data_IF_076250152871
#
_entry.id   IF_076250152871
#
_cell.length_a   1.000
_cell.length_b   1.000
_cell.length_c   1.000
_cell.angle_alpha   90.00
_cell.angle_beta   90.00
_cell.angle_gamma   90.00
#
_symmetry.space_group_name_H-M   'P 1'
#
loop_
_entity.id
_entity.type
_entity.pdbx_description
1 polymer ?
#
# COMPACT_ATOMS: atom_id res chain seq x y z
N UNK A 1 -27.44 18.02 -26.26
CA UNK A 1 -28.45 17.38 -25.74
C UNK A 1 -28.01 16.27 -25.59
N UNK A 2 -27.79 14.98 -24.63
CA UNK A 2 -27.75 13.77 -24.91
C UNK A 2 -28.99 13.32 -24.44
N UNK A 3 -29.30 12.33 -25.12
CA UNK A 3 -31.33 11.70 -25.62
C UNK A 3 -30.95 10.59 -24.46
N UNK A 4 -32.46 11.18 -23.79
CA UNK A 4 -32.63 10.12 -22.43
C UNK A 4 -32.39 8.41 -23.33
N UNK A 5 -32.43 8.18 -24.29
CA UNK A 5 -32.56 6.91 -24.41
C UNK A 5 -30.81 6.67 -24.32
N UNK A 6 -29.73 7.34 -24.62
CA UNK A 6 -28.31 7.29 -24.43
C UNK A 6 -28.26 7.69 -22.73
N UNK A 7 -28.56 8.30 -22.32
CA UNK A 7 -28.61 8.03 -20.47
C UNK A 7 -28.90 6.85 -20.10
N UNK A 8 -30.36 6.05 -20.51
CA UNK A 8 -31.01 4.80 -20.20
C UNK A 8 -30.02 3.68 -20.55
N UNK A 9 -28.98 4.02 -21.75
CA UNK A 9 -28.33 2.84 -21.98
C UNK A 9 -27.27 2.75 -21.33
N UNK A 10 -26.44 4.39 -20.93
CA UNK A 10 -24.98 4.42 -20.09
C UNK A 10 -25.26 3.70 -18.61
N UNK A 11 -26.49 4.05 -17.89
CA UNK A 11 -27.08 3.66 -16.55
C UNK A 11 -27.35 1.56 -17.07
N UNK A 12 -27.83 1.48 -17.87
CA UNK A 12 -27.98 0.20 -17.79
C UNK A 12 -26.81 -0.66 -18.13
N UNK A 13 -25.55 -0.27 -19.00
CA UNK A 13 -24.37 -0.84 -19.02
C UNK A 13 -23.79 -0.54 -17.51
N UNK A 14 -23.86 0.51 -17.13
CA UNK A 14 -22.61 0.92 -15.97
C UNK A 14 -23.78 -0.25 -15.03
N UNK A 15 -24.96 -0.27 -14.89
CA UNK A 15 -25.60 -1.29 -14.12
C UNK A 15 -25.31 -2.78 -14.44
N UNK A 16 -24.90 -3.17 -15.81
CA UNK A 16 -24.71 -4.46 -16.17
C UNK A 16 -23.05 -4.89 -15.56
N UNK A 17 -22.27 -3.78 -15.77
CA UNK A 17 -21.13 -3.78 -15.59
C UNK A 17 -20.99 -3.93 -14.23
N UNK A 18 -21.64 -3.51 -13.14
CA UNK A 18 -21.53 -3.39 -11.74
C UNK A 18 -21.90 -4.87 -11.14
N UNK A 19 -23.24 -5.27 -12.19
CA UNK A 19 -23.36 -6.95 -11.71
C UNK A 19 -22.49 -7.82 -11.90
N UNK A 20 -22.03 -7.97 -13.18
CA UNK A 20 -20.75 -8.56 -13.29
C UNK A 20 -19.70 -8.55 -12.68
N UNK A 21 -19.42 -7.10 -11.84
CA UNK A 21 -17.94 -6.66 -10.84
C UNK A 21 -18.95 -7.75 -9.54
N UNK A 22 -20.34 -7.38 -9.36
CA UNK A 22 -20.67 -8.91 -8.08
C UNK A 22 -21.03 -10.49 -8.34
N UNK A 23 -21.33 -10.61 -9.59
CA UNK A 23 -21.85 -11.79 -9.95
C UNK A 23 -20.01 -12.43 -9.44
N UNK A 24 -19.16 -11.79 -10.16
CA UNK A 24 -17.75 -12.43 -10.16
C UNK A 24 -17.01 -12.59 -8.99
N UNK A 25 -17.95 -11.58 -7.78
CA UNK A 25 -17.42 -11.39 -6.39
C UNK A 25 -18.25 -12.21 -5.82
N UNK A 26 -19.19 -12.52 -5.68
CA UNK A 26 -20.04 -13.61 -5.26
C UNK A 26 -19.79 -15.02 -5.29
N UNK A 27 -19.23 -15.61 -6.13
CA UNK A 27 -18.54 -17.07 -6.37
C UNK A 27 -17.06 -16.49 -5.38
N UNK A 28 -16.23 -15.84 -4.85
CA UNK A 28 -15.49 -15.81 -4.04
C UNK A 28 -15.49 -14.81 -3.12
N UNK A 29 -16.51 -14.24 -2.30
CA UNK A 29 -16.44 -12.87 -1.74
C UNK A 29 -15.74 -11.98 -1.55
N UNK A 30 -16.18 -11.21 -2.33
CA UNK A 30 -15.37 -9.72 -1.60
C UNK A 30 -14.84 -9.80 0.04
N UNK A 31 -13.35 -9.60 0.52
CA UNK A 31 -13.72 -9.57 1.60
C UNK A 31 -14.25 -8.49 1.91
N UNK A 32 -15.29 -8.30 3.33
CA UNK A 32 -16.41 -7.50 4.20
C UNK A 32 -15.06 -6.26 4.44
N UNK A 33 -14.03 -6.52 4.84
CA UNK A 33 -12.73 -5.30 5.07
C UNK A 33 -12.53 -4.53 3.69
N UNK A 34 -12.83 -4.84 2.29
CA UNK A 34 -12.08 -3.47 1.55
C UNK A 34 -13.25 -2.43 0.86
N UNK A 35 -12.81 -1.36 1.33
CA UNK A 35 -13.48 -0.82 0.75
C UNK A 35 -12.72 -0.32 -0.67
N UNK A 36 -13.95 -0.66 -1.74
CA UNK A 36 -13.54 -0.75 -3.04
C UNK A 36 -14.06 0.80 -3.39
N UNK A 37 -13.22 0.84 -5.08
CA UNK A 37 -13.67 2.28 -5.88
C UNK A 37 -15.18 2.04 -6.57
N UNK A 38 -15.62 3.32 -6.88
CA UNK A 38 -16.75 3.19 -7.94
C UNK A 38 -16.21 3.13 -9.71
N UNK A 39 -15.25 3.49 -9.60
CA UNK A 39 -14.91 3.38 -11.02
C UNK A 39 -14.64 1.98 -11.45
N UNK A 40 -14.88 1.63 -12.40
CA UNK A 40 -14.96 0.04 -13.28
C UNK A 40 -13.43 -0.33 -13.40
N UNK A 41 -12.83 0.45 -14.31
CA UNK A 41 -11.96 0.54 -15.09
C UNK A 41 -10.61 0.43 -14.33
N UNK A 42 -9.60 -0.46 -14.81
CA UNK A 42 -8.39 -0.54 -14.12
C UNK A 42 -7.50 1.28 -14.31
N UNK A 43 -7.43 1.34 -15.39
CA UNK A 43 -6.81 2.52 -15.77
C UNK A 43 -7.20 4.05 -14.91
N UNK A 44 -6.39 4.59 -14.12
CA UNK A 44 -6.42 5.88 -12.92
C UNK A 44 -7.16 5.35 -11.29
N UNK A 45 -7.02 3.56 -11.71
CA UNK A 45 -7.39 3.60 -10.39
C UNK A 45 -6.44 3.05 -9.43
N UNK A 46 -6.29 2.95 -8.02
CA UNK A 46 -5.81 2.44 -7.22
C UNK A 46 -5.90 1.56 -5.75
N UNK A 47 -5.23 0.62 -5.53
CA UNK A 47 -5.68 -0.24 -4.67
C UNK A 47 -4.41 0.46 -3.26
N UNK A 48 -4.81 0.74 -2.09
CA UNK A 48 -4.05 0.74 -1.21
C UNK A 48 -4.22 -0.47 -0.03
N UNK A 49 -3.07 -0.96 0.05
CA UNK A 49 -2.88 -2.15 1.23
C UNK A 49 -2.52 -1.38 2.06
N UNK A 50 -2.98 -1.97 3.75
CA UNK A 50 -2.88 -0.72 4.79
C UNK A 50 -2.68 -1.63 5.71
N UNK A 51 -1.56 -1.25 6.55
CA UNK A 51 -1.11 -2.05 7.99
C UNK A 51 -2.45 -1.70 8.91
N UNK A 52 -3.42 -2.64 9.07
CA UNK A 52 -4.25 -2.87 10.49
C UNK A 52 -5.77 -1.44 10.11
N UNK A 53 -6.52 -1.79 11.24
CA UNK A 53 -7.92 -1.38 10.82
C UNK A 53 -7.94 0.20 11.23
N UNK A 54 -6.52 0.79 11.98
CA UNK A 54 -6.63 2.16 12.73
C UNK A 54 -6.26 2.66 11.58
N UNK A 55 -5.64 2.49 10.57
CA UNK A 55 -4.94 3.09 9.63
C UNK A 55 -6.09 3.05 8.60
N UNK A 56 -6.68 1.54 8.57
CA UNK A 56 -7.47 1.43 7.37
C UNK A 56 -8.54 2.62 7.46
N UNK A 57 -9.11 2.71 8.65
CA UNK A 57 -10.18 3.86 9.18
C UNK A 57 -10.04 4.97 8.32
N UNK A 58 -8.96 5.78 8.74
CA UNK A 58 -8.16 6.99 8.35
C UNK A 58 -8.06 7.13 6.61
N UNK A 59 -7.75 5.72 6.74
CA UNK A 59 -7.45 5.88 4.75
C UNK A 59 -8.72 5.34 3.89
N UNK A 60 -9.67 5.30 4.83
CA UNK A 60 -10.69 4.67 4.23
C UNK A 60 -11.74 6.50 4.04
N UNK A 61 -11.54 7.29 5.27
CA UNK A 61 -12.33 8.24 5.91
C UNK A 61 -11.51 9.42 4.27
N UNK A 62 -10.53 9.48 3.87
CA UNK A 62 -9.52 10.29 3.41
C UNK A 62 -9.56 10.14 1.53
N UNK A 63 -9.63 9.10 1.82
CA UNK A 63 -9.72 8.50 0.02
C UNK A 63 -10.36 9.33 -0.65
N UNK A 64 -9.71 9.11 -1.99
CA UNK A 64 -10.83 9.37 -3.32
C UNK A 64 -12.05 8.33 -3.55
N UNK A 65 -13.14 8.08 -3.44
CA UNK A 65 -14.16 7.32 -3.67
C UNK A 65 -13.99 6.52 -5.01
N UNK A 66 -13.94 7.28 -5.93
CA UNK A 66 -14.32 7.11 -7.09
C UNK A 66 -13.12 6.58 -7.95
N UNK A 67 -11.82 6.83 -7.39
CA UNK A 67 -10.39 5.64 -7.96
C UNK A 67 -10.01 5.15 -7.17
N UNK A 68 -9.73 5.46 -5.88
CA UNK A 68 -9.05 4.80 -4.85
C UNK A 68 -9.94 3.82 -3.86
N UNK A 69 -9.40 2.40 -3.81
CA UNK A 69 -9.77 1.52 -2.52
C UNK A 69 -8.73 1.40 -2.13
N UNK A 70 -9.31 0.98 -0.95
CA UNK A 70 -8.73 0.80 0.76
C UNK A 70 -8.48 -1.24 1.24
N UNK A 71 -7.98 -1.31 1.38
CA UNK A 71 -7.45 -3.02 1.98
C UNK A 71 -6.96 -2.86 2.96
N UNK A 72 -7.55 -3.04 4.53
CA UNK A 72 -6.60 -3.32 5.45
C UNK A 72 -6.31 -4.82 5.89
N UNK A 73 -5.08 -4.75 5.91
CA UNK A 73 -4.45 -6.28 6.17
C UNK A 73 -4.64 -6.60 8.17
N UNK A 74 -4.90 -7.29 8.26
CA UNK A 74 -4.39 -7.54 9.77
C UNK A 74 -3.38 -8.37 10.03
N UNK A 75 -2.58 -8.33 11.28
CA UNK A 75 -1.86 -9.13 11.73
C UNK A 75 -0.55 -9.29 10.63
N UNK A 76 -0.16 -10.60 10.93
CA UNK A 76 1.37 -11.22 10.24
C UNK A 76 0.97 -11.76 9.07
N UNK A 77 1.35 -11.41 8.00
CA UNK A 77 1.10 -11.67 6.35
C UNK A 77 2.03 -13.01 6.52
N UNK A 78 1.28 -14.53 5.98
CA UNK A 78 2.01 -15.51 5.76
C UNK A 78 3.49 -15.31 4.72
N UNK A 79 4.30 -15.83 5.33
CA UNK A 79 5.58 -15.50 4.36
C UNK A 79 5.64 -16.75 3.45
N UNK A 80 5.06 -16.44 2.06
CA UNK A 80 5.30 -17.40 1.23
C UNK A 80 6.41 -17.70 -0.17
N UNK A 81 7.36 -17.08 0.82
CA UNK A 81 8.75 -17.24 0.09
C UNK A 81 8.99 -18.79 -0.24
N UNK A 82 9.23 -19.18 -1.10
CA UNK A 82 9.45 -20.58 -1.40
C UNK A 82 10.90 -20.62 -1.70
N UNK A 83 11.89 -21.43 -1.49
CA UNK A 83 13.38 -21.67 -1.51
C UNK A 83 13.32 -22.52 -3.10
N UNK A 84 13.46 -21.40 -4.21
CA UNK A 84 13.51 -22.34 -5.40
C UNK A 84 15.24 -22.78 -6.11
N UNK A 85 15.89 -22.40 -4.65
CA UNK A 85 16.97 -22.95 -5.01
C UNK A 85 17.84 -24.06 -4.41
N UNK A 86 16.70 -24.30 -3.18
CA UNK A 86 16.81 -25.74 -2.57
C UNK A 86 16.47 -27.14 -2.98
N UNK A 87 15.69 -26.45 -4.05
CA UNK A 87 14.61 -27.73 -4.57
C UNK A 87 15.33 -28.10 -6.16
N UNK A 88 16.08 -27.83 -6.42
CA UNK A 88 16.70 -27.96 -8.13
C UNK A 88 17.28 -29.21 -8.39
N UNK A 89 17.51 -29.93 -7.24
CA UNK A 89 18.01 -31.18 -6.39
C UNK A 89 17.11 -32.89 -7.28
N UNK A 90 15.60 -32.59 -6.92
CA UNK A 90 15.30 -33.72 -7.13
C UNK A 90 13.27 -33.42 -7.48
N UNK A 91 12.97 -31.86 -7.78
CA UNK A 91 11.59 -31.83 -7.35
C UNK A 91 10.91 -31.24 -9.11
N UNK A 92 9.63 -31.55 -9.46
CA UNK A 92 9.27 -31.32 -10.75
C UNK A 92 9.11 -29.87 -10.70
N UNK A 93 8.63 -28.97 -11.16
CA UNK A 93 8.94 -27.33 -11.19
C UNK A 93 6.87 -27.08 -11.10
N UNK A 94 6.42 -28.38 -11.23
CA UNK A 94 4.56 -28.05 -10.90
C UNK A 94 4.39 -28.64 -9.74
N UNK A 95 4.93 -29.59 -8.44
CA UNK A 95 5.04 -29.65 -7.49
C UNK A 95 5.38 -28.95 -6.27
N UNK A 96 6.10 -27.96 -7.07
CA UNK A 96 7.10 -27.18 -5.97
C UNK A 96 5.98 -25.55 -6.26
N UNK A 97 5.17 -25.77 -7.39
CA UNK A 97 4.06 -24.33 -7.68
C UNK A 97 2.68 -24.39 -6.67
N UNK A 98 2.78 -25.95 -6.75
CA UNK A 98 1.13 -26.57 -5.92
C UNK A 98 1.52 -26.28 -4.76
N UNK A 99 2.58 -26.43 -4.23
CA UNK A 99 2.90 -26.61 -2.53
C UNK A 99 3.11 -24.77 -2.36
N UNK A 100 3.51 -23.71 -3.03
CA UNK A 100 3.51 -22.70 -3.10
C UNK A 100 1.92 -21.93 -2.72
N UNK A 101 1.08 -22.59 -4.09
CA UNK A 101 0.26 -22.23 -4.02
C UNK A 101 -0.57 -22.65 -2.90
N UNK A 102 -1.00 -23.45 -2.62
CA UNK A 102 -1.16 -24.22 -1.41
C UNK A 102 -0.87 -23.92 0.30
N UNK A 103 0.22 -23.30 -0.13
CA UNK A 103 0.82 -22.30 1.43
C UNK A 103 -0.17 -21.03 0.81
N UNK A 104 0.05 -20.12 -0.57
CA UNK A 104 -0.80 -19.34 -0.32
C UNK A 104 -2.32 -19.04 0.64
N UNK A 105 -2.74 -20.28 -0.17
CA UNK A 105 -4.38 -20.29 -0.25
C UNK A 105 -4.52 -20.74 1.42
N UNK A 106 -3.52 -21.10 2.39
CA UNK A 106 -4.10 -21.62 3.74
C UNK A 106 -4.32 -20.34 4.43
N UNK A 107 -3.69 -18.87 3.69
CA UNK A 107 -3.99 -17.67 4.29
C UNK A 107 -5.04 -16.87 4.38
N UNK A 108 -5.73 -16.24 5.11
CA UNK A 108 -6.91 -15.82 4.55
C UNK A 108 -6.90 -14.34 4.21
N UNK A 109 -6.00 -13.87 5.10
CA UNK A 109 -5.35 -12.76 4.27
C UNK A 109 -4.56 -12.30 3.03
N UNK A 110 -4.08 -13.66 2.29
CA UNK A 110 -3.33 -13.76 0.89
C UNK A 110 -4.74 -13.98 0.17
N UNK A 111 -5.67 -15.08 0.32
CA UNK A 111 -6.47 -15.40 -0.17
C UNK A 111 -7.84 -13.82 -0.28
N UNK A 112 -8.00 -12.81 0.70
CA UNK A 112 -8.01 -11.53 1.02
C UNK A 112 -7.56 -10.63 -0.27
N UNK A 113 -6.21 -10.86 -0.45
CA UNK A 113 -5.54 -9.98 -1.50
C UNK A 113 -5.23 -10.15 -2.90
N UNK A 114 -5.67 -11.73 -3.19
CA UNK A 114 -5.80 -12.49 -4.08
C UNK A 114 -7.69 -11.87 -4.74
N UNK A 115 -8.37 -12.21 -3.99
CA UNK A 115 -9.65 -12.13 -4.28
C UNK A 115 -9.78 -10.04 -4.41
N UNK A 116 -9.51 -9.59 -4.00
CA UNK A 116 -9.27 -7.47 -4.35
C UNK A 116 -8.34 -7.47 -5.62
N UNK A 117 -7.48 -7.83 -5.76
CA UNK A 117 -6.76 -7.60 -7.05
C UNK A 117 -7.57 -8.48 -8.31
N UNK A 118 -8.53 -9.25 -7.92
CA UNK A 118 -9.64 -9.92 -9.26
C UNK A 118 -8.77 -11.18 -10.31
N UNK A 119 -7.28 -11.80 -9.50
CA UNK A 119 -6.55 -12.67 -10.65
C UNK A 119 -6.76 -13.94 -9.95
N UNK A 120 -6.97 -14.79 -10.58
CA UNK A 120 -6.88 -16.22 -10.47
C UNK A 120 -5.34 -16.73 -10.40
N UNK A 121 -4.60 -17.51 -9.20
CA UNK A 121 -3.88 -17.55 -8.56
C UNK A 121 -3.15 -19.15 -9.93
N UNK A 122 -4.13 -19.57 -9.79
CA UNK A 122 -3.78 -20.67 -10.39
C UNK A 122 -3.88 -20.78 -12.03
N UNK A 123 -3.76 -19.58 -12.43
CA UNK A 123 -3.36 -19.49 -13.81
C UNK A 123 -2.00 -19.24 -13.82
N UNK A 124 -1.04 -20.12 -15.26
CA UNK A 124 0.49 -20.16 -15.11
C UNK A 124 0.64 -18.28 -15.52
N UNK A 125 -0.26 -18.06 -16.11
CA UNK A 125 -0.02 -16.57 -16.46
C UNK A 125 -0.95 -15.81 -16.16
N UNK A 126 -0.91 -14.40 -15.45
CA UNK A 126 -2.03 -13.75 -15.21
C UNK A 126 -1.97 -12.52 -16.36
N UNK A 127 -3.17 -12.62 -17.08
CA UNK A 127 -3.65 -11.46 -17.85
C UNK A 127 -3.88 -10.25 -17.11
N UNK A 128 -3.27 -8.50 -17.14
CA UNK A 128 -2.87 -7.70 -16.68
C UNK A 128 -4.14 -6.93 -16.72
N UNK A 129 -4.92 -7.25 -18.29
CA UNK A 129 -6.61 -6.77 -17.90
C UNK A 129 -7.75 -7.64 -17.14
N UNK A 130 -7.58 -8.57 -16.33
CA UNK A 130 -8.07 -8.90 -15.58
C UNK A 130 -7.61 -8.24 -14.22
N UNK A 131 -6.81 -7.59 -13.97
CA UNK A 131 -6.61 -6.64 -12.74
C UNK A 131 -7.25 -5.42 -12.45
N UNK A 132 -7.71 -5.24 -11.34
CA UNK A 132 -9.02 -4.53 -10.92
C UNK A 132 -8.55 -2.97 -10.80
N UNK A 133 -7.27 -3.16 -10.61
CA UNK A 133 -6.72 -1.67 -10.41
C UNK A 133 -5.59 -1.20 -10.79
N UNK A 134 -5.64 -0.06 -11.40
CA UNK A 134 -3.88 0.20 -12.59
C UNK A 134 -2.77 0.22 -11.07
N UNK A 135 -2.64 0.83 -10.10
CA UNK A 135 -1.64 0.76 -9.20
C UNK A 135 -2.08 -0.05 -7.73
N UNK A 136 -1.34 -0.73 -6.90
CA UNK A 136 -0.96 -1.29 -5.95
C UNK A 136 -0.22 -0.37 -5.18
N UNK A 137 -0.39 -0.12 -4.20
CA UNK A 137 -0.10 0.57 -2.92
C UNK A 137 0.20 0.11 -1.83
N UNK A 138 1.44 -0.33 -1.60
CA UNK A 138 1.99 -0.80 -0.46
C UNK A 138 1.60 0.27 0.65
N UNK A 139 1.48 0.35 1.79
CA UNK A 139 1.01 1.34 2.71
C UNK A 139 1.26 1.08 4.02
N UNK A 140 2.34 0.95 4.94
CA UNK A 140 2.46 0.55 5.86
C UNK A 140 3.23 1.19 7.04
N UNK A 141 3.27 0.82 8.28
CA UNK A 141 3.51 1.78 9.47
C UNK A 141 5.68 2.20 9.12
N UNK A 142 6.16 3.37 9.84
CA UNK A 142 7.54 3.52 9.44
C UNK A 142 8.24 2.42 10.49
N UNK A 143 8.12 1.87 11.01
CA UNK A 143 8.48 0.91 12.08
C UNK A 143 8.96 -0.18 11.61
N UNK A 144 9.98 -1.07 12.54
CA UNK A 144 10.04 -2.90 12.37
C UNK A 144 9.08 -3.52 11.80
N UNK A 145 8.07 -3.36 12.81
CA UNK A 145 6.92 -4.16 12.56
C UNK A 145 6.39 -4.03 10.81
N UNK A 146 6.19 -2.75 10.23
CA UNK A 146 6.03 -2.38 8.87
C UNK A 146 6.61 -2.29 7.78
N UNK A 147 7.95 -2.99 8.35
CA UNK A 147 8.85 -2.78 7.46
C UNK A 147 9.22 -4.66 7.14
N UNK A 148 9.01 -5.05 8.20
CA UNK A 148 8.39 -6.83 7.86
C UNK A 148 7.25 -7.05 7.02
N UNK A 149 6.21 -6.28 7.44
CA UNK A 149 5.02 -6.46 6.13
C UNK A 149 5.11 -6.00 5.19
N UNK A 150 5.64 -5.51 5.02
CA UNK A 150 6.64 -4.76 3.43
C UNK A 150 6.96 -5.76 2.66
N UNK A 151 7.94 -6.47 3.63
CA UNK A 151 8.92 -7.23 3.00
C UNK A 151 8.07 -8.83 2.56
N UNK A 152 7.36 -8.82 3.25
CA UNK A 152 6.31 -10.21 3.30
C UNK A 152 5.45 -10.13 1.92
N UNK A 153 5.23 -8.81 2.26
CA UNK A 153 3.82 -8.24 0.75
C UNK A 153 4.70 -8.07 -0.65
N UNK A 154 6.02 -7.64 -0.66
CA UNK A 154 6.59 -8.13 -1.79
C UNK A 154 6.95 -9.25 -2.29
N UNK A 155 7.40 -9.78 -0.92
CA UNK A 155 8.25 -11.81 -1.33
C UNK A 155 6.57 -12.14 -1.89
N UNK A 156 5.30 -11.63 -1.52
CA UNK A 156 4.28 -12.88 -2.37
C UNK A 156 3.67 -11.95 -3.92
N UNK A 157 4.39 -10.62 -3.44
CA UNK A 157 4.13 -10.44 -4.98
C UNK A 157 5.43 -10.44 -6.49
N UNK A 158 6.42 -11.17 -5.37
CA UNK A 158 8.09 -11.67 -6.34
C UNK A 158 7.57 -13.23 -6.53
N UNK A 159 6.16 -13.99 -6.21
CA UNK A 159 6.67 -15.15 -6.45
C UNK A 159 5.30 -15.04 -8.08
N UNK A 160 5.74 -16.14 -8.27
CA UNK A 160 4.80 -16.51 -9.96
C UNK A 160 3.21 -16.79 -9.26
N UNK A 161 1.80 -16.68 -9.86
CA UNK A 161 2.29 -15.40 -11.62
C UNK A 161 2.59 -14.23 -10.94
N UNK A 162 2.31 -13.51 -10.08
CA UNK A 162 1.92 -11.96 -9.60
C UNK A 162 3.51 -11.25 -9.59
N UNK A 163 4.55 -12.08 -10.04
CA UNK A 163 5.66 -11.45 -10.43
C UNK A 163 5.85 -10.21 -11.34
N UNK A 164 4.69 -10.77 -12.48
CA UNK A 164 4.23 -9.71 -13.88
C UNK A 164 3.91 -8.45 -13.50
N UNK A 165 3.33 -8.56 -11.65
CA UNK A 165 2.82 -6.95 -11.21
C UNK A 165 4.19 -5.79 -10.83
N UNK A 166 4.94 -6.72 -10.56
CA UNK A 166 5.98 -5.99 -10.37
C UNK A 166 6.75 -5.26 -11.67
N UNK A 167 7.38 -6.35 -12.45
CA UNK A 167 7.65 -6.35 -13.85
C UNK A 167 7.12 -5.20 -14.81
N UNK A 168 5.82 -4.80 -14.38
CA UNK A 168 4.95 -4.38 -15.26
C UNK A 168 4.71 -2.56 -14.92
N UNK A 169 5.44 -2.53 -13.95
CA UNK A 169 5.15 -1.49 -12.50
C UNK A 169 3.72 -1.33 -11.86
N UNK A 170 2.72 -1.84 -11.73
CA UNK A 170 1.20 -2.25 -10.95
C UNK A 170 2.18 -1.72 -9.81
N UNK A 171 3.36 -2.12 -9.10
CA UNK A 171 2.95 -2.15 -7.63
C UNK A 171 4.14 -1.15 -6.77
N UNK A 172 3.70 -0.08 -5.69
CA UNK A 172 4.15 1.13 -5.57
C UNK A 172 4.20 0.78 -4.04
N UNK A 173 5.32 1.39 -3.31
CA UNK A 173 5.67 1.66 -2.05
C UNK A 173 5.05 3.20 -1.21
N UNK A 174 4.25 3.54 -0.25
CA UNK A 174 4.00 4.69 -0.11
C UNK A 174 4.70 5.04 0.90
N UNK A 175 5.73 6.07 1.20
CA UNK A 175 6.32 6.35 1.93
C UNK A 175 6.25 8.22 2.92
N UNK A 176 5.35 6.95 4.34
CA UNK A 176 4.55 8.42 4.84
C UNK A 176 5.62 8.91 5.46
N UNK A 177 5.26 10.60 5.76
CA UNK A 177 5.83 11.08 6.37
C UNK A 177 6.16 10.60 8.16
N UNK A 178 7.83 10.87 8.42
CA UNK A 178 7.81 10.25 9.90
C UNK A 178 7.61 11.44 11.29
N UNK A 179 7.39 12.86 10.56
CA UNK A 179 7.58 13.66 11.40
C UNK A 179 6.56 14.75 10.61
N UNK A 180 6.28 15.33 11.53
CA UNK A 180 4.99 17.06 10.88
C UNK A 180 5.55 18.31 12.04
N UNK A 181 6.06 19.18 11.40
CA UNK A 181 6.63 20.59 12.40
C UNK A 181 5.84 21.44 11.77
N UNK A 182 4.90 21.79 12.86
CA UNK A 182 3.43 23.19 13.12
C UNK A 182 4.75 24.45 12.90
N UNK A 183 4.47 25.57 11.97
CA UNK A 183 4.82 26.36 11.63
C UNK A 183 3.76 27.67 11.56
N UNK A 184 2.83 27.89 12.66
CA UNK A 184 1.92 28.89 12.76
C UNK A 184 0.80 27.85 12.18
N UNK A 185 0.56 28.70 11.10
CA UNK A 185 -1.09 28.29 10.00
C UNK A 185 -0.38 26.60 9.19
N UNK A 186 0.94 26.78 8.88
CA UNK A 186 1.60 26.19 7.53
C UNK A 186 2.32 24.27 8.54
N UNK A 187 1.98 23.50 8.23
CA UNK A 187 2.77 21.99 8.69
C UNK A 187 3.83 21.81 7.40
N UNK A 188 4.80 21.09 7.68
CA UNK A 188 5.89 20.67 7.11
C UNK A 188 5.93 19.52 7.24
N UNK A 189 5.81 18.43 6.35
CA UNK A 189 5.67 16.69 6.52
C UNK A 189 7.69 16.59 6.31
N UNK A 190 7.89 15.81 7.26
CA UNK A 190 9.76 15.43 6.83
C UNK A 190 9.74 13.88 6.89
N UNK A 191 10.21 13.58 6.20
CA UNK A 191 10.41 11.78 5.76
C UNK A 191 10.85 10.88 6.86
N UNK A 192 11.84 11.44 7.02
CA UNK A 192 12.90 10.62 7.89
C UNK A 192 13.81 11.24 8.99
N UNK A 193 14.43 11.21 9.92
CA UNK A 193 16.10 11.80 10.79
C UNK A 193 16.39 12.30 9.68
N UNK A 194 17.49 12.03 8.95
CA UNK A 194 18.07 12.61 8.13
C UNK A 194 17.40 13.85 7.16
N UNK A 195 16.30 13.70 6.95
CA UNK A 195 15.34 15.18 6.15
C UNK A 195 15.66 15.98 7.05
N UNK A 196 15.33 15.41 8.63
CA UNK A 196 14.67 16.27 9.37
C UNK A 196 16.30 17.49 10.19
N UNK A 197 17.47 16.37 10.06
CA UNK A 197 18.54 17.14 10.58
C UNK A 197 18.86 18.06 9.20
N UNK A 198 18.73 17.75 8.01
CA UNK A 198 18.79 18.42 6.96
C UNK A 198 17.98 19.73 6.97
N UNK A 199 16.29 19.90 6.98
CA UNK A 199 16.01 20.91 7.43
C UNK A 199 16.50 21.60 8.77
N UNK A 200 16.92 21.28 9.87
CA UNK A 200 17.32 21.77 10.85
C UNK A 200 18.87 22.92 10.33
N UNK A 201 19.64 21.69 9.71
CA UNK A 201 20.65 22.77 8.75
C UNK A 201 20.30 23.81 8.27
N UNK A 202 19.48 23.57 7.78
CA UNK A 202 18.88 24.50 6.83
C UNK A 202 18.40 26.24 7.11
N UNK A 203 17.91 25.85 8.04
CA UNK A 203 17.11 26.76 9.02
C UNK A 203 17.80 27.59 10.08
N UNK A 204 18.91 26.80 10.72
CA UNK A 204 19.71 27.85 11.89
C UNK A 204 20.97 27.81 11.20
N UNK A 205 20.87 28.90 11.81
CA UNK A 205 22.90 29.56 11.16
C UNK A 205 23.50 29.02 12.46
N UNK A 206 23.18 29.15 13.50
CA UNK A 206 24.02 28.38 14.58
C UNK A 206 25.10 27.15 14.04
N UNK A 207 24.05 26.00 13.97
CA UNK A 207 24.16 24.75 13.17
C UNK A 207 25.21 24.64 12.28
N UNK A 208 25.33 25.40 11.36
CA UNK A 208 26.11 25.68 10.14
C UNK A 208 27.68 25.67 10.73
N UNK A 209 28.08 26.66 11.98
CA UNK A 209 29.32 27.00 12.44
C UNK A 209 30.16 25.85 13.10
N UNK A 210 29.60 24.80 13.25
CA UNK A 210 29.85 23.18 13.95
C UNK A 210 30.12 22.19 12.67
N UNK A 211 31.55 21.48 12.70
CA UNK A 211 31.31 20.07 12.31
C UNK A 211 30.44 19.18 12.48
N UNK A 212 30.24 18.66 11.40
CA UNK A 212 28.88 17.95 11.86
C UNK A 212 29.77 16.36 12.14
N UNK A 213 28.63 15.75 13.41
CA UNK A 213 28.78 14.47 13.70
C UNK A 213 29.82 15.32 15.10
N UNK A 214 30.00 16.38 15.04
CA UNK A 214 30.56 17.13 16.34
C UNK A 214 30.05 16.24 17.36
N UNK A 215 30.61 16.60 18.64
CA UNK A 215 29.76 17.24 20.07
C UNK A 215 28.73 18.29 20.59
N UNK A 216 29.38 19.21 20.07
CA UNK A 216 28.93 20.52 20.02
C UNK A 216 27.63 21.22 19.02
N UNK A 217 27.55 20.01 17.56
CA UNK A 217 27.05 20.01 16.60
C UNK A 217 25.86 19.26 17.11
N UNK A 218 26.17 18.00 17.85
CA UNK A 218 24.61 17.46 18.33
C UNK A 218 23.72 18.39 19.58
N UNK A 219 24.42 19.02 20.07
CA UNK A 219 23.91 19.82 21.03
C UNK A 219 23.22 20.29 20.52
N UNK A 220 24.21 21.45 19.74
CA UNK A 220 22.99 22.53 18.81
C UNK A 220 21.71 21.79 17.93
N UNK A 221 21.98 20.57 17.29
CA UNK A 221 20.93 20.43 16.85
C UNK A 221 19.65 19.73 17.73
N UNK A 222 19.72 19.28 19.02
CA UNK A 222 18.89 19.13 19.82
C UNK A 222 18.21 20.35 20.46
N UNK A 223 19.22 21.38 20.74
CA UNK A 223 18.43 22.74 20.97
C UNK A 223 17.64 23.28 20.17
N UNK A 224 18.25 23.39 18.46
CA UNK A 224 17.26 23.70 17.53
C UNK A 224 15.94 22.93 17.46
N UNK A 225 16.14 21.64 18.06
CA UNK A 225 15.36 20.68 17.80
C UNK A 225 13.81 20.58 18.70
N UNK A 226 14.43 21.43 19.58
CA UNK A 226 13.40 21.75 20.95
C UNK A 226 12.79 23.21 20.73
N UNK A 227 13.58 23.87 19.71
CA UNK A 227 12.15 24.85 19.56
C UNK A 227 11.57 24.62 18.13
N UNK A 228 11.24 23.70 18.09
CA UNK A 228 10.35 23.44 17.03
C UNK A 228 9.28 22.81 17.43
N UNK A 229 8.41 22.82 16.85
CA UNK A 229 6.93 21.72 17.42
C UNK A 229 6.44 20.76 16.76
N UNK A 230 7.80 20.10 16.81
CA UNK A 230 7.95 18.34 16.07
C UNK A 230 6.54 17.44 16.55
N UNK A 231 5.65 17.19 15.37
CA UNK A 231 4.70 16.29 15.98
C UNK A 231 5.71 14.67 15.35
N UNK A 232 6.04 13.25 16.23
CA UNK A 232 6.31 12.19 15.04
C UNK A 232 5.43 11.18 15.04
N UNK A 233 4.83 11.13 14.03
CA UNK A 233 3.74 9.76 13.82
C UNK A 233 4.75 8.25 14.45
N UNK A 234 4.48 8.00 15.13
CA UNK A 234 4.43 6.43 15.52
C UNK A 234 3.88 4.94 14.40
N UNK A 235 2.90 5.43 13.64
CA UNK A 235 2.41 4.93 12.64
C UNK A 235 1.03 5.35 11.98
N UNK A 236 0.77 5.07 10.82
CA UNK A 236 -0.36 5.50 10.12
C UNK A 236 -1.94 5.90 10.88
N UNK A 237 -2.01 5.07 12.08
CA UNK A 237 -3.26 5.39 12.76
C UNK A 237 -3.17 6.45 13.80
N UNK A 238 -2.26 7.02 13.54
CA UNK A 238 -2.11 8.44 14.38
C UNK A 238 -2.55 9.18 13.63
N UNK A 239 -2.42 9.47 11.83
CA UNK A 239 -2.60 10.53 10.91
C UNK A 239 -3.92 10.50 10.59
N UNK A 240 -4.12 12.14 10.79
CA UNK A 240 -5.39 12.15 10.70
C UNK A 240 -6.17 11.75 8.71
N UNK A 241 -7.38 12.18 8.26
CA UNK A 241 -7.45 11.43 6.79
C UNK A 241 -6.59 12.49 6.45
N UNK A 242 -6.86 14.00 6.51
CA UNK A 242 -6.13 15.04 5.19
C UNK A 242 -4.69 14.71 5.46
N UNK A 243 -4.26 14.37 6.88
CA UNK A 243 -2.82 13.44 6.51
C UNK A 243 -2.15 12.80 5.85
N UNK A 244 -3.08 11.77 5.68
CA UNK A 244 -2.61 10.78 5.34
C UNK A 244 -2.42 10.39 4.14
N UNK A 245 -3.43 11.57 3.00
CA UNK A 245 -3.28 11.87 1.81
C UNK A 245 -3.39 13.06 1.33
#
# INVERSE_FOLDING_TARGET
QMCIRDRARDVARKARENVRRKGALELTGLPGKLADCQNSKQDGTELFIVEGDSAGGSAKQGRNRENQAVLPLRGKILNTFTDLNGSKKNGNANELRTKSLSKMISSNEIVTLINALGLDPKNEDIDLKDLRYGKIIIMTDADVDGSHIRALLLTFFNNKPFDKLIEFGHVYLAQPPLFKINKGTKSIYIKDENELESYLIKNSKDIKKYKKNSKEFNNILQIEKSKLNIQRFKGLGEMNPDELW
#
